data_IF_682819197332
#
_entry.id   IF_682819197332
#
_cell.length_a   1.000
_cell.length_b   1.000
_cell.length_c   1.000
_cell.angle_alpha   90.00
_cell.angle_beta   90.00
_cell.angle_gamma   90.00
#
_symmetry.space_group_name_H-M   'P 1'
#
loop_
_entity.id
_entity.type
_entity.pdbx_description
1 polymer ?
#
# COMPACT_ATOMS: atom_id res chain seq x y z
N UNK A 1 -19.34 -9.92 -4.89
CA UNK A 1 -20.33 -10.00 -3.85
C UNK A 1 -18.98 -10.98 -3.17
N UNK A 2 -18.22 -11.54 -3.57
CA UNK A 2 -17.17 -12.61 -2.57
C UNK A 2 -16.27 -11.64 -1.16
N UNK A 3 -16.02 -10.64 -1.92
CA UNK A 3 -15.28 -9.50 -1.18
C UNK A 3 -15.91 -9.20 -0.24
N UNK A 4 -17.25 -8.55 -0.71
CA UNK A 4 -18.16 -8.18 0.87
C UNK A 4 -18.77 -9.27 1.80
N UNK A 5 -18.52 -10.42 1.93
CA UNK A 5 -18.48 -11.26 2.60
C UNK A 5 -17.13 -11.54 3.37
N UNK A 6 -16.40 -10.91 2.92
CA UNK A 6 -14.65 -11.88 3.87
C UNK A 6 -15.01 -10.01 4.65
N UNK A 7 -15.09 -8.78 3.88
CA UNK A 7 -15.02 -7.43 4.95
C UNK A 7 -16.51 -7.46 6.17
N UNK A 8 -17.26 -8.35 5.86
CA UNK A 8 -18.38 -8.08 6.64
C UNK A 8 -17.82 -9.55 8.02
N UNK A 9 -17.18 -10.27 7.62
CA UNK A 9 -16.69 -11.34 8.11
C UNK A 9 -15.25 -10.78 9.32
N UNK A 10 -14.56 -9.96 8.54
CA UNK A 10 -13.67 -9.42 9.52
C UNK A 10 -14.05 -8.35 10.56
N UNK A 11 -15.19 -7.33 9.91
CA UNK A 11 -15.59 -6.75 10.99
C UNK A 11 -16.30 -6.71 12.23
N UNK A 12 -17.07 -8.48 11.66
CA UNK A 12 -18.10 -9.01 12.58
C UNK A 12 -16.82 -9.38 13.79
N UNK A 13 -16.07 -10.30 13.36
CA UNK A 13 -15.16 -11.23 14.58
C UNK A 13 -14.09 -9.56 15.03
N UNK A 14 -13.73 -8.91 14.82
CA UNK A 14 -13.53 -7.69 15.43
C UNK A 14 -14.51 -7.40 16.51
N UNK A 15 -15.44 -7.21 16.36
CA UNK A 15 -16.57 -6.60 16.92
C UNK A 15 -16.95 -7.78 18.54
N UNK A 16 -16.48 -9.22 17.55
CA UNK A 16 -16.89 -10.16 19.04
C UNK A 16 -15.44 -9.92 19.92
N UNK A 17 -14.16 -9.58 19.02
CA UNK A 17 -13.37 -9.71 20.20
C UNK A 17 -13.12 -8.83 21.32
N UNK A 18 -13.56 -7.60 20.70
CA UNK A 18 -13.98 -6.66 21.22
C UNK A 18 -15.07 -6.65 22.76
N UNK A 19 -16.07 -7.06 22.60
CA UNK A 19 -16.91 -7.72 23.13
C UNK A 19 -16.62 -8.77 24.21
N UNK A 20 -15.64 -9.49 23.89
CA UNK A 20 -15.01 -10.85 24.92
C UNK A 20 -13.70 -9.85 25.42
N UNK A 21 -12.69 -8.89 25.37
CA UNK A 21 -12.04 -8.43 26.24
C UNK A 21 -12.37 -7.44 26.85
N UNK A 22 -14.11 -6.86 27.12
CA UNK A 22 -14.38 -6.19 27.86
C UNK A 22 -15.45 -7.10 28.79
N UNK A 23 -16.19 -8.07 28.24
CA UNK A 23 -16.46 -9.31 29.07
C UNK A 23 -15.27 -9.97 30.69
N UNK A 24 -14.34 -9.64 29.64
CA UNK A 24 -12.95 -10.08 30.85
C UNK A 24 -12.29 -9.15 31.77
N UNK A 25 -12.62 -8.17 31.55
CA UNK A 25 -12.40 -6.78 31.99
C UNK A 25 -12.94 -6.19 33.16
N UNK A 26 -14.66 -7.16 33.73
CA UNK A 26 -15.78 -6.98 34.40
C UNK A 26 -15.57 -8.39 34.79
N UNK A 27 -14.84 -9.25 35.25
CA UNK A 27 -14.61 -10.20 35.83
C UNK A 27 -13.36 -10.18 36.89
N UNK A 28 -12.93 -9.31 36.77
CA UNK A 28 -11.62 -8.58 37.44
C UNK A 28 -11.37 -8.53 38.95
N UNK A 29 -12.55 -7.89 39.64
CA UNK A 29 -13.49 -7.09 40.81
C UNK A 29 -14.10 -7.89 41.77
N UNK A 30 -13.26 -9.62 42.28
CA UNK A 30 -13.90 -9.82 43.35
C UNK A 30 -13.20 -11.28 43.75
N UNK A 31 -12.27 -11.16 45.22
CA UNK A 31 -12.43 -12.30 45.91
C UNK A 31 -10.60 -12.14 45.94
N UNK A 32 -10.11 -11.70 47.03
CA UNK A 32 -8.47 -12.07 48.11
C UNK A 32 -9.15 -13.74 48.60
N UNK A 33 -8.54 -15.01 48.01
CA UNK A 33 -8.09 -15.54 49.42
C UNK A 33 -7.78 -17.12 49.01
N UNK A 34 -6.93 -17.79 49.09
CA UNK A 34 -6.02 -19.39 49.83
C UNK A 34 -5.95 -19.94 47.86
N UNK A 35 -4.78 -20.30 48.01
CA UNK A 35 -3.97 -21.36 47.11
C UNK A 35 -4.50 -22.52 46.58
N UNK A 36 -4.45 -22.86 45.33
CA UNK A 36 -3.95 -24.28 45.13
C UNK A 36 -3.32 -24.10 43.06
N UNK A 37 -2.11 -24.49 43.40
CA UNK A 37 -2.00 -24.99 41.96
C UNK A 37 -3.05 -26.20 41.08
N UNK A 38 -3.38 -25.58 40.25
CA UNK A 38 -4.34 -26.21 39.36
C UNK A 38 -4.37 -26.28 37.83
N UNK A 39 -3.92 -26.86 36.76
CA UNK A 39 -3.71 -26.59 35.41
C UNK A 39 -4.64 -25.85 34.54
N UNK A 40 -4.53 -24.89 34.30
CA UNK A 40 -5.39 -24.13 33.07
C UNK A 40 -5.02 -23.93 31.83
N UNK A 41 -5.05 -25.06 30.94
CA UNK A 41 -5.46 -25.52 29.75
C UNK A 41 -6.61 -25.73 28.99
N UNK A 42 -7.47 -24.78 29.02
CA UNK A 42 -8.99 -25.27 28.23
C UNK A 42 -9.43 -23.24 27.97
N UNK A 43 -8.91 -22.59 26.73
CA UNK A 43 -9.92 -21.76 26.44
C UNK A 43 -9.04 -21.52 25.13
N UNK A 44 -8.49 -22.00 23.80
CA UNK A 44 -8.07 -22.24 23.05
C UNK A 44 -8.25 -22.92 21.44
N UNK A 45 -9.02 -23.68 21.49
CA UNK A 45 -8.97 -24.73 20.47
C UNK A 45 -10.76 -24.83 19.74
N UNK A 46 -11.21 -23.85 19.90
CA UNK A 46 -12.88 -23.74 19.66
C UNK A 46 -12.63 -22.80 18.40
N UNK A 47 -11.32 -21.59 17.78
CA UNK A 47 -11.58 -20.81 16.85
C UNK A 47 -10.63 -21.71 15.17
N UNK A 48 -10.14 -22.94 15.80
CA UNK A 48 -9.53 -23.37 14.51
C UNK A 48 -9.85 -24.38 13.92
N UNK A 49 -11.25 -24.98 14.76
CA UNK A 49 -11.56 -26.13 13.59
C UNK A 49 -13.08 -25.29 12.29
N UNK A 50 -13.26 -24.19 12.83
CA UNK A 50 -14.12 -23.11 11.29
C UNK A 50 -12.98 -23.14 10.18
N UNK A 51 -11.81 -22.94 10.26
CA UNK A 51 -11.49 -22.34 9.19
C UNK A 51 -10.50 -23.52 8.44
N UNK A 52 -9.96 -24.52 8.89
CA UNK A 52 -10.28 -25.69 8.41
C UNK A 52 -11.46 -26.72 7.68
N UNK A 53 -12.94 -26.22 7.93
CA UNK A 53 -13.41 -27.24 7.41
C UNK A 53 -14.31 -26.77 6.08
N UNK A 54 -13.42 -25.46 5.57
CA UNK A 54 -13.97 -24.82 4.35
C UNK A 54 -12.71 -24.96 2.92
N UNK A 55 -11.38 -25.36 3.76
CA UNK A 55 -10.06 -25.91 3.01
C UNK A 55 -10.38 -27.08 2.61
N UNK A 56 -11.19 -28.22 3.20
CA UNK A 56 -11.37 -29.43 2.56
C UNK A 56 -12.33 -30.11 1.81
N UNK A 57 -13.38 -29.22 1.65
CA UNK A 57 -14.64 -29.97 1.25
C UNK A 57 -14.64 -29.26 -0.34
N UNK A 58 -13.84 -28.38 -0.67
CA UNK A 58 -13.54 -28.33 -1.86
C UNK A 58 -12.23 -28.14 -3.18
N UNK A 59 -11.67 -29.05 -3.35
CA UNK A 59 -10.92 -29.60 -4.09
C UNK A 59 -10.91 -28.27 -5.29
N UNK A 60 -9.88 -27.18 -5.57
CA UNK A 60 -10.11 -26.45 -6.61
C UNK A 60 -9.35 -27.08 -7.43
N UNK A 61 -10.28 -27.95 -8.31
CA UNK A 61 -9.55 -28.55 -9.59
C UNK A 61 -9.01 -27.77 -10.29
N UNK A 62 -7.59 -27.19 -10.81
CA UNK A 62 -7.61 -26.38 -11.77
C UNK A 62 -7.36 -27.61 -13.13
N UNK A 63 -8.43 -26.33 -13.64
CA UNK A 63 -8.88 -27.26 -14.73
C UNK A 63 -7.74 -26.59 -15.59
N UNK A 64 -7.13 -27.18 -17.03
CA UNK A 64 -6.41 -26.90 -17.71
C UNK A 64 -6.61 -26.14 -19.10
N UNK A 65 -8.29 -25.40 -18.85
CA UNK A 65 -8.72 -24.88 -19.86
C UNK A 65 -8.81 -23.31 -19.71
N UNK A 66 -7.59 -22.96 -18.82
CA UNK A 66 -7.49 -21.65 -18.74
C UNK A 66 -6.69 -20.82 -19.11
N UNK A 67 -5.49 -21.24 -19.66
CA UNK A 67 -4.57 -20.85 -20.36
C UNK A 67 -4.39 -20.81 -22.20
N UNK A 68 -5.48 -21.39 -22.42
CA UNK A 68 -5.46 -21.44 -24.01
C UNK A 68 -6.57 -20.42 -24.37
N UNK A 69 -6.59 -19.19 -24.79
CA UNK A 69 -7.39 -18.32 -25.55
C UNK A 69 -7.62 -17.19 -24.95
N UNK A 70 -6.73 -16.45 -24.01
CA UNK A 70 -6.79 -15.05 -24.19
C UNK A 70 -5.79 -14.36 -24.99
N UNK A 71 -7.25 -14.47 -25.73
CA UNK A 71 -6.18 -14.01 -27.38
C UNK A 71 -6.30 -12.44 -26.97
N UNK A 72 -5.19 -11.42 -27.38
CA UNK A 72 -4.23 -10.32 -26.65
C UNK A 72 -5.61 -9.19 -27.32
N UNK A 73 -6.52 -8.90 -26.92
CA UNK A 73 -7.32 -7.84 -26.96
C UNK A 73 -7.15 -6.55 -27.14
N UNK A 74 -6.43 -6.36 -28.44
CA UNK A 74 -5.94 -5.12 -28.82
C UNK A 74 -6.79 -3.84 -28.25
N UNK A 75 -6.49 -3.15 -27.69
CA UNK A 75 -7.20 -1.86 -27.03
C UNK A 75 -6.75 -0.69 -27.93
N UNK A 76 -7.60 0.08 -28.52
CA UNK A 76 -7.81 1.61 -28.79
C UNK A 76 -7.01 2.68 -27.61
N UNK A 77 -6.12 2.68 -27.18
CA UNK A 77 -5.72 3.71 -26.00
C UNK A 77 -5.99 5.19 -26.09
N UNK A 78 -6.23 6.09 -27.42
CA UNK A 78 -6.74 7.10 -27.08
C UNK A 78 -7.93 7.35 -26.78
N UNK A 79 -8.80 6.19 -26.93
CA UNK A 79 -10.36 6.14 -26.41
C UNK A 79 -10.50 6.02 -25.02
N UNK A 80 -9.78 5.94 -24.47
CA UNK A 80 -9.44 5.62 -22.81
C UNK A 80 -9.24 7.13 -21.90
N UNK A 81 -10.20 7.11 -20.74
CA UNK A 81 -10.69 7.80 -20.37
C UNK A 81 -10.62 7.45 -18.78
N UNK A 82 -9.71 8.33 -17.64
CA UNK A 82 -9.62 7.46 -16.79
C UNK A 82 -10.70 8.35 -15.92
N UNK A 83 -11.48 7.55 -15.11
CA UNK A 83 -12.15 7.79 -14.66
C UNK A 83 -12.11 7.80 -12.80
N UNK A 84 -12.47 8.71 -11.93
CA UNK A 84 -12.37 8.71 -10.46
C UNK A 84 -14.03 7.75 -10.65
N UNK A 85 -13.72 6.24 -9.78
CA UNK A 85 -14.52 5.57 -8.91
C UNK A 85 -14.89 6.52 -7.96
N UNK A 86 -16.00 7.14 -8.45
CA UNK A 86 -17.00 7.21 -7.21
C UNK A 86 -17.52 5.49 -6.65
N UNK A 87 -17.03 5.33 -6.14
CA UNK A 87 -18.04 4.10 -5.30
C UNK A 87 -18.89 4.86 -4.39
N UNK A 88 -20.13 4.50 -4.70
CA UNK A 88 -20.66 4.78 -3.31
C UNK A 88 -20.87 4.57 -2.16
N UNK A 89 -20.08 5.43 -1.32
CA UNK A 89 -19.81 5.88 0.22
C UNK A 89 -21.64 5.73 0.49
N UNK A 90 -22.13 4.60 0.36
CA UNK A 90 -23.62 4.18 0.28
C UNK A 90 -23.73 4.04 2.15
N UNK A 91 -23.64 5.64 2.70
CA UNK A 91 -23.97 5.50 3.91
C UNK A 91 -23.61 6.02 4.97
N UNK A 92 -21.70 6.44 4.69
CA UNK A 92 -21.48 6.78 5.85
C UNK A 92 -21.85 8.74 5.66
N UNK A 93 -21.96 9.18 6.29
CA UNK A 93 -22.50 10.80 6.36
C UNK A 93 -20.99 11.14 5.88
N UNK A 94 -20.45 11.72 4.63
CA UNK A 94 -18.87 12.02 4.36
C UNK A 94 -18.82 13.15 5.40
N UNK A 95 -19.06 14.68 6.55
CA UNK A 95 -19.28 15.06 7.06
C UNK A 95 -17.90 14.94 8.16
N UNK A 96 -17.60 13.92 8.22
CA UNK A 96 -16.16 13.45 9.38
C UNK A 96 -15.56 12.84 8.86
N UNK A 97 -14.74 12.82 7.83
CA UNK A 97 -13.62 12.06 7.34
C UNK A 97 -12.94 12.14 8.91
N UNK A 98 -12.31 10.71 8.95
CA UNK A 98 -11.44 10.42 10.48
C UNK A 98 -10.43 10.99 10.13
N UNK A 99 -9.68 11.50 9.65
CA UNK A 99 -8.26 11.42 8.43
C UNK A 99 -8.50 12.81 7.75
N UNK A 100 -9.03 14.51 8.43
CA UNK A 100 -8.62 15.68 7.84
C UNK A 100 -7.67 15.91 6.85
N UNK A 101 -6.75 14.76 7.10
CA UNK A 101 -5.49 15.02 6.17
C UNK A 101 -5.43 14.16 5.56
N UNK A 102 -6.23 13.47 4.78
CA UNK A 102 -5.82 11.95 4.07
C UNK A 102 -7.18 12.09 3.34
N UNK A 103 -7.10 11.59 2.02
CA UNK A 103 -7.61 11.14 1.40
C UNK A 103 -7.55 10.16 -0.06
N UNK A 104 -8.49 9.47 -0.25
CA UNK A 104 -8.20 8.27 -0.92
C UNK A 104 -8.85 8.22 -2.13
N UNK A 105 -8.33 8.14 -3.50
CA UNK A 105 -8.38 8.61 -5.21
C UNK A 105 -8.14 6.56 -5.45
N UNK A 106 -9.28 6.31 -5.96
CA UNK A 106 -9.61 5.32 -6.84
C UNK A 106 -9.91 5.60 -7.97
N UNK A 107 -9.09 5.49 -9.13
CA UNK A 107 -8.87 5.93 -10.43
C UNK A 107 -9.26 4.49 -11.14
N UNK A 108 -10.25 4.47 -12.57
CA UNK A 108 -10.28 3.44 -12.62
C UNK A 108 -10.82 2.95 -14.47
N UNK A 109 -10.30 2.34 -15.28
CA UNK A 109 -11.46 2.38 -16.71
C UNK A 109 -11.60 0.78 -17.27
N UNK A 110 -13.52 0.91 -16.42
CA UNK A 110 -13.66 -0.51 -16.48
C UNK A 110 -12.83 -1.15 -16.04
N UNK A 111 -12.20 -2.56 -17.14
CA UNK A 111 -11.56 -3.57 -16.08
C UNK A 111 -10.37 -3.97 -16.77
N UNK A 112 -9.90 -2.66 -17.10
CA UNK A 112 -8.31 -2.45 -17.74
C UNK A 112 -7.02 -2.30 -16.91
N UNK A 113 -7.76 -0.93 -16.64
CA UNK A 113 -6.80 -0.29 -15.38
C UNK A 113 -7.11 0.01 -13.86
N UNK A 114 -6.72 0.06 -13.03
CA UNK A 114 -7.21 0.65 -11.80
C UNK A 114 -6.00 1.15 -10.55
N UNK A 115 -5.93 2.45 -10.90
CA UNK A 115 -5.29 3.28 -9.83
C UNK A 115 -5.53 3.82 -8.23
N UNK A 116 -5.07 3.04 -7.16
CA UNK A 116 -5.14 3.82 -6.00
C UNK A 116 -3.89 4.46 -5.72
N UNK A 117 -4.44 5.87 -4.94
CA UNK A 117 -3.94 7.11 -5.07
C UNK A 117 -4.50 7.77 -3.70
N UNK A 118 -3.53 7.93 -2.66
CA UNK A 118 -3.45 8.60 -1.21
C UNK A 118 -3.05 9.77 -1.35
N UNK A 119 -3.82 10.95 -1.21
CA UNK A 119 -3.29 11.99 -0.78
C UNK A 119 -3.27 12.50 0.94
N UNK A 120 -2.16 13.11 0.73
CA UNK A 120 -1.78 13.53 2.49
C UNK A 120 -1.38 15.14 2.33
N UNK A 121 -2.16 15.90 3.28
CA UNK A 121 -2.17 16.89 3.63
C UNK A 121 -1.44 17.54 4.70
N UNK A 122 -0.27 17.60 4.60
CA UNK A 122 1.13 18.09 5.87
C UNK A 122 0.41 19.32 6.95
N UNK A 123 -0.19 20.16 6.44
CA UNK A 123 -0.69 21.54 7.25
C UNK A 123 -1.67 21.11 8.49
N UNK A 124 -2.33 20.04 7.98
CA UNK A 124 -3.65 19.47 8.63
C UNK A 124 -2.95 18.17 10.06
N UNK A 125 -1.63 18.18 9.91
CA UNK A 125 -1.23 17.31 10.83
C UNK A 125 -0.42 17.70 12.07
N UNK A 126 -0.22 17.18 13.10
CA UNK A 126 0.23 17.31 14.06
C UNK A 126 1.72 17.95 13.86
N UNK A 127 2.41 18.65 14.45
CA UNK A 127 3.71 18.98 14.72
C UNK A 127 4.30 17.71 15.41
N UNK A 128 5.07 16.73 15.10
CA UNK A 128 5.44 15.89 15.74
C UNK A 128 4.99 14.33 15.59
N UNK A 129 3.73 14.55 15.14
CA UNK A 129 2.77 13.37 14.76
C UNK A 129 2.89 13.11 13.73
N UNK A 130 3.97 13.05 12.70
CA UNK A 130 3.57 12.55 11.37
C UNK A 130 3.97 11.56 10.81
N UNK A 131 4.44 10.81 11.60
CA UNK A 131 4.46 9.30 11.76
C UNK A 131 3.64 8.38 11.93
N UNK A 132 2.98 8.93 13.54
CA UNK A 132 1.78 8.10 13.77
C UNK A 132 0.38 8.48 13.26
N UNK A 133 0.21 9.58 12.33
CA UNK A 133 -0.60 10.09 11.53
C UNK A 133 -0.86 9.53 10.08
N UNK A 134 0.46 9.22 9.98
CA UNK A 134 0.65 7.96 8.43
C UNK A 134 0.62 6.05 8.65
N UNK A 135 0.81 5.73 9.85
CA UNK A 135 0.70 4.67 10.72
C UNK A 135 -0.90 4.27 10.74
N UNK A 136 -1.74 4.58 11.06
CA UNK A 136 -3.02 4.50 10.90
C UNK A 136 -3.73 4.66 9.62
N UNK A 137 -3.22 5.37 9.13
CA UNK A 137 -4.11 5.64 7.37
C UNK A 137 -3.05 3.94 6.92
N UNK A 138 -2.07 3.79 6.71
CA UNK A 138 -1.57 2.37 6.28
C UNK A 138 -0.03 2.54 6.35
N UNK A 139 0.24 0.68 6.43
CA UNK A 139 1.36 0.43 7.13
C UNK A 139 2.52 1.16 5.63
N UNK A 140 1.89 0.78 4.29
CA UNK A 140 3.18 1.84 3.17
C UNK A 140 3.45 3.38 3.02
N UNK A 141 2.38 3.82 3.97
CA UNK A 141 2.57 5.31 4.46
C UNK A 141 3.40 5.54 5.46
N UNK A 142 3.23 4.45 6.78
CA UNK A 142 4.34 4.59 7.61
C UNK A 142 5.97 4.66 6.84
N UNK A 143 5.72 3.20 6.26
CA UNK A 143 7.32 2.97 5.66
C UNK A 143 7.79 4.19 4.91
N UNK A 144 7.05 4.66 3.89
CA UNK A 144 7.28 6.01 3.16
C UNK A 144 7.46 7.16 3.96
N UNK A 145 6.77 7.23 5.53
CA UNK A 145 7.55 8.47 6.33
C UNK A 145 8.30 7.96 7.01
N UNK A 146 8.53 7.02 7.57
CA UNK A 146 10.01 6.89 8.17
C UNK A 146 10.75 6.53 7.41
N UNK A 147 11.26 6.31 6.22
CA UNK A 147 11.94 6.24 5.30
C UNK A 147 12.60 7.47 4.76
N UNK A 148 11.41 8.25 4.66
CA UNK A 148 12.04 9.75 3.92
C UNK A 148 12.17 11.19 4.92
N UNK A 149 10.62 10.78 5.78
CA UNK A 149 11.10 12.10 6.31
C UNK A 149 11.20 11.77 7.78
N UNK A 150 11.02 13.20 8.92
CA UNK A 150 11.14 13.02 10.18
C UNK A 150 10.23 13.07 10.70
N UNK A 151 9.67 12.83 12.30
CA UNK A 151 8.25 12.77 12.76
C UNK A 151 7.83 14.16 13.25
N UNK A 152 8.55 15.14 12.37
CA UNK A 152 7.80 16.52 12.10
C UNK A 152 7.39 16.71 10.80
N UNK A 153 7.88 15.63 9.62
CA UNK A 153 6.86 15.75 8.21
C UNK A 153 7.91 16.42 7.46
N UNK A 154 9.72 16.38 8.04
CA UNK A 154 10.64 17.49 7.18
C UNK A 154 11.83 16.18 6.30
N UNK A 155 12.47 16.54 5.60
CA UNK A 155 12.82 15.59 5.04
C UNK A 155 14.53 15.16 5.59
N UNK A 156 14.44 13.86 5.70
CA UNK A 156 15.59 13.94 6.84
C UNK A 156 17.04 14.04 6.10
N UNK A 157 17.78 14.97 6.97
CA UNK A 157 19.24 15.17 6.34
C UNK A 157 19.94 13.92 5.95
N UNK A 158 20.16 12.60 5.95
CA UNK A 158 20.48 11.62 5.53
C UNK A 158 19.66 10.97 3.87
N UNK A 159 18.63 11.45 3.72
CA UNK A 159 17.78 11.55 2.46
C UNK A 159 18.28 12.41 1.58
N UNK A 160 17.89 13.94 2.19
CA UNK A 160 18.18 14.84 1.48
C UNK A 160 20.05 15.07 0.89
N UNK A 161 20.73 14.18 1.56
CA UNK A 161 22.39 14.33 1.40
C UNK A 161 23.29 12.57 0.75
N UNK A 162 21.92 12.18 0.47
CA UNK A 162 21.79 10.75 -0.29
C UNK A 162 21.10 10.50 -1.55
N UNK A 163 22.14 9.52 -2.57
CA UNK A 163 21.30 9.42 -3.82
C UNK A 163 22.24 10.70 -4.20
N UNK A 164 21.03 10.84 -5.81
CA UNK A 164 21.34 11.91 -6.82
C UNK A 164 21.20 13.16 -6.38
N UNK A 165 20.78 13.53 -4.69
CA UNK A 165 20.66 14.62 -4.33
C UNK A 165 19.36 15.95 -4.51
N UNK A 166 18.79 15.25 -6.08
CA UNK A 166 17.67 16.28 -6.47
C UNK A 166 15.97 15.99 -5.97
N UNK A 167 16.28 16.05 -4.46
CA UNK A 167 15.48 16.08 -3.02
C UNK A 167 15.76 16.28 -2.43
N UNK A 168 15.46 17.50 -1.72
CA UNK A 168 15.77 18.40 -0.51
C UNK A 168 14.69 19.54 0.54
N UNK A 169 15.23 20.69 0.64
CA UNK A 169 14.66 21.23 1.38
C UNK A 169 12.77 21.68 0.57
N UNK A 170 12.80 21.42 -0.42
CA UNK A 170 11.78 21.62 -0.71
C UNK A 170 10.62 20.99 0.13
N UNK A 171 10.33 19.74 -0.03
CA UNK A 171 9.61 18.67 0.55
C UNK A 171 9.43 19.13 1.99
N UNK A 172 10.25 20.29 2.71
CA UNK A 172 9.90 20.38 4.22
C UNK A 172 8.99 21.73 4.37
N UNK A 173 8.36 22.18 3.45
CA UNK A 173 7.24 22.78 2.97
C UNK A 173 6.04 22.31 4.01
N UNK A 174 5.57 22.72 4.82
CA UNK A 174 4.53 22.25 5.73
C UNK A 174 3.31 22.71 5.32
N UNK A 175 2.63 23.44 4.42
CA UNK A 175 1.88 23.85 3.82
C UNK A 175 1.27 23.40 2.40
N UNK A 176 2.56 21.89 1.95
CA UNK A 176 2.16 21.66 0.73
C UNK A 176 1.60 20.23 1.10
N UNK A 177 0.66 19.99 -0.01
CA UNK A 177 -0.12 18.36 -0.51
C UNK A 177 1.00 17.70 -1.09
N UNK A 178 0.88 15.98 -0.66
CA UNK A 178 1.72 14.97 -1.75
C UNK A 178 0.46 14.18 -2.21
N UNK A 179 0.84 13.57 -3.08
CA UNK A 179 -0.21 12.39 -3.76
C UNK A 179 1.12 11.28 -3.53
N UNK A 180 0.35 10.33 -2.88
CA UNK A 180 1.46 8.78 -3.22
C UNK A 180 0.66 7.48 -3.66
N UNK A 181 0.85 7.29 -4.56
CA UNK A 181 0.89 6.02 -5.53
C UNK A 181 1.03 4.80 -5.22
N UNK A 182 -0.22 4.25 -4.69
CA UNK A 182 -0.01 2.62 -3.47
C UNK A 182 -0.44 1.60 -4.90
N UNK A 183 -0.79 1.49 -5.90
CA UNK A 183 -0.98 0.63 -6.77
C UNK A 183 -1.58 1.12 -8.31
N UNK A 184 -1.01 0.37 -9.25
CA UNK A 184 -1.27 0.14 -10.21
C UNK A 184 -1.39 -1.11 -11.08
N UNK A 185 -3.02 -1.54 -10.91
CA UNK A 185 -3.19 -2.89 -11.91
C UNK A 185 -3.87 -2.34 -13.25
N UNK A 186 -3.15 -2.98 -13.78
CA UNK A 186 -3.48 -3.53 -15.34
C UNK A 186 -3.53 -5.06 -15.61
N UNK A 187 -4.80 -4.64 -16.06
CA UNK A 187 -5.57 -6.07 -16.56
C UNK A 187 -4.37 -7.14 -17.41
N UNK A 188 -4.08 -8.48 -17.08
CA UNK A 188 -3.47 -9.17 -17.88
C UNK A 188 -3.47 -8.91 -19.24
N UNK A 189 -4.86 -9.06 -19.84
CA UNK A 189 -5.13 -9.30 -21.34
C UNK A 189 -4.75 -7.78 -21.82
N UNK A 190 -4.31 -6.53 -20.92
CA UNK A 190 -4.03 -5.33 -21.50
C UNK A 190 -2.71 -5.65 -21.34
N UNK A 191 -1.78 -5.87 -20.89
CA UNK A 191 -0.40 -5.64 -20.67
C UNK A 191 0.16 -5.87 -21.51
N UNK A 192 1.85 -4.75 -21.81
CA UNK A 192 2.77 -4.54 -23.22
C UNK A 192 1.95 -3.77 -23.99
N UNK A 193 0.74 -3.00 -23.76
CA UNK A 193 0.09 -2.52 -24.96
C UNK A 193 0.25 -0.98 -24.77
N UNK A 194 0.85 -0.43 -23.48
CA UNK A 194 1.15 1.28 -23.13
C UNK A 194 0.15 1.52 -22.48
N UNK A 195 -1.04 0.95 -21.69
CA UNK A 195 -1.82 1.10 -21.02
C UNK A 195 -1.41 1.87 -19.44
N UNK A 196 -0.43 1.33 -19.10
CA UNK A 196 0.10 1.33 -17.72
C UNK A 196 1.00 3.24 -17.85
N UNK A 197 1.89 2.84 -18.96
CA UNK A 197 2.67 4.30 -19.51
C UNK A 197 1.39 5.73 -19.42
N UNK A 198 0.03 5.14 -20.14
CA UNK A 198 -1.02 6.58 -20.48
C UNK A 198 -2.01 6.63 -19.07
N UNK A 199 -1.74 5.19 -17.99
CA UNK A 199 -2.96 5.73 -16.95
C UNK A 199 -2.02 6.40 -16.26
N UNK A 200 -0.88 6.20 -16.03
CA UNK A 200 0.09 7.56 -15.75
C UNK A 200 0.16 8.89 -15.87
N UNK A 201 0.29 8.74 -17.38
CA UNK A 201 0.30 9.97 -17.96
C UNK A 201 -1.14 10.53 -17.72
N UNK A 202 -1.93 10.24 -17.70
CA UNK A 202 -3.70 10.68 -17.31
C UNK A 202 -3.87 10.96 -15.95
N UNK A 203 -3.05 10.06 -14.92
CA UNK A 203 -2.72 10.16 -13.34
C UNK A 203 -2.49 11.45 -13.14
N UNK A 204 -1.13 11.78 -13.83
CA UNK A 204 -0.43 13.13 -13.72
C UNK A 204 -1.39 14.29 -14.41
N UNK A 205 -1.98 14.23 -15.05
CA UNK A 205 -2.96 15.73 -15.63
C UNK A 205 -4.73 15.34 -14.97
N UNK A 206 -4.34 14.43 -13.80
CA UNK A 206 -6.34 14.68 -13.53
C UNK A 206 -6.29 16.03 -12.08
N UNK A 207 -7.11 16.32 -12.35
CA UNK A 207 -7.54 17.54 -11.72
C UNK A 207 -7.31 17.50 -9.58
N UNK A 208 -7.72 16.24 -9.66
CA UNK A 208 -7.87 15.87 -8.01
C UNK A 208 -6.27 15.83 -7.55
N UNK A 209 -5.17 15.76 -8.43
CA UNK A 209 -3.74 15.54 -8.16
C UNK A 209 -3.24 17.73 -8.46
N UNK A 210 -4.29 18.44 -8.70
CA UNK A 210 -3.15 19.60 -9.15
C UNK A 210 -2.78 20.42 -8.09
N UNK A 211 -3.13 19.83 -6.85
CA UNK A 211 -2.61 20.64 -5.87
C UNK A 211 -1.11 20.02 -5.05
N UNK A 212 -1.15 18.75 -5.81
CA UNK A 212 -0.36 17.96 -5.11
C UNK A 212 1.30 18.42 -5.78
N UNK A 213 1.98 18.92 -5.58
CA UNK A 213 4.12 19.26 -6.12
C UNK A 213 3.86 17.91 -6.75
N UNK A 214 4.28 17.17 -5.82
CA UNK A 214 5.12 15.93 -5.62
C UNK A 214 4.31 14.87 -5.38
N UNK A 215 4.13 13.53 -6.01
CA UNK A 215 3.90 12.37 -6.03
C UNK A 215 4.55 11.87 -6.20
N UNK A 216 4.69 10.44 -4.43
CA UNK A 216 5.71 9.50 -4.40
C UNK A 216 4.90 8.26 -4.77
N UNK A 217 5.57 7.23 -4.89
CA UNK A 217 5.31 5.82 -4.77
C UNK A 217 6.06 5.04 -4.28
N UNK A 218 5.67 3.77 -4.35
CA UNK A 218 7.12 2.68 -3.72
C UNK A 218 7.00 2.00 -5.35
N UNK A 219 8.08 1.74 -5.59
CA UNK A 219 8.41 1.39 -7.03
C UNK A 219 8.60 -0.71 -6.84
N UNK A 220 7.86 -1.66 -5.89
CA UNK A 220 7.87 -2.89 -5.90
C UNK A 220 6.86 -3.61 -7.08
N UNK A 221 7.07 -4.41 -7.33
CA UNK A 221 5.63 -5.54 -7.70
C UNK A 221 4.72 -5.98 -6.75
N UNK A 222 3.37 -6.10 -7.39
CA UNK A 222 2.33 -6.54 -6.20
C UNK A 222 2.44 -8.23 -5.88
N UNK A 223 2.46 -8.64 -4.84
CA UNK A 223 2.87 -10.07 -4.68
C UNK A 223 1.32 -10.73 -4.79
N UNK A 224 1.07 -10.75 -5.91
CA UNK A 224 -0.05 -11.61 -6.50
C UNK A 224 -0.21 -13.03 -5.61
N UNK A 225 -0.86 -13.56 -5.17
CA UNK A 225 -1.24 -14.82 -4.80
C UNK A 225 -0.96 -16.08 -5.87
N UNK A 226 0.21 -16.95 -5.91
CA UNK A 226 -0.03 -17.81 -6.35
C UNK A 226 1.24 -17.87 -7.38
N UNK A 227 2.06 -16.60 -7.60
CA UNK A 227 2.91 -16.29 -8.05
C UNK A 227 4.34 -17.27 -7.79
N UNK A 228 4.94 -17.86 -8.56
CA UNK A 228 6.14 -18.30 -7.83
C UNK A 228 7.41 -17.19 -7.31
N UNK A 229 7.73 -18.02 -6.18
CA UNK A 229 8.81 -17.15 -5.59
C UNK A 229 9.91 -17.08 -6.21
N UNK A 230 10.34 -17.48 -7.11
CA UNK A 230 11.31 -17.13 -8.19
C UNK A 230 11.01 -15.89 -9.17
N UNK A 231 11.56 -15.10 -9.21
CA UNK A 231 11.76 -13.34 -10.12
C UNK A 231 11.48 -12.37 -9.35
N UNK A 232 11.05 -12.54 -7.98
CA UNK A 232 10.78 -11.14 -7.55
C UNK A 232 11.72 -9.86 -7.69
N UNK A 233 12.91 -10.32 -7.36
CA UNK A 233 13.85 -9.09 -8.12
C UNK A 233 13.88 -8.54 -10.17
N UNK A 234 13.38 -9.77 -10.53
CA UNK A 234 12.77 -9.49 -12.30
C UNK A 234 11.90 -8.47 -11.97
N UNK A 235 10.43 -8.66 -11.16
CA UNK A 235 9.45 -7.75 -11.15
C UNK A 235 9.87 -6.54 -11.14
N UNK A 236 10.55 -6.42 -9.61
CA UNK A 236 11.00 -5.34 -8.84
C UNK A 236 11.56 -4.21 -10.17
N UNK A 237 12.89 -5.25 -10.92
CA UNK A 237 13.39 -4.12 -11.05
C UNK A 237 12.89 -3.90 -12.81
N UNK A 238 11.36 -4.81 -13.05
CA UNK A 238 10.30 -4.25 -14.11
C UNK A 238 9.49 -2.90 -13.71
N UNK A 239 9.77 -2.98 -12.21
CA UNK A 239 8.79 -1.71 -11.70
C UNK A 239 9.58 -0.37 -11.54
N UNK A 240 10.71 -0.63 -11.01
CA UNK A 240 11.44 0.65 -11.09
C UNK A 240 11.67 0.86 -12.43
N UNK A 241 12.01 0.31 -13.56
CA UNK A 241 12.21 0.44 -14.93
C UNK A 241 10.90 0.85 -15.20
N UNK A 242 9.73 0.54 -15.33
CA UNK A 242 8.77 1.16 -15.45
C UNK A 242 8.56 2.97 -14.85
N UNK A 243 8.58 3.01 -13.61
CA UNK A 243 8.72 4.49 -12.87
C UNK A 243 9.53 5.05 -13.41
N UNK A 244 10.81 4.55 -13.71
CA UNK A 244 11.81 5.50 -14.13
C UNK A 244 11.42 6.08 -15.63
N UNK A 245 11.08 5.10 -16.32
CA UNK A 245 10.79 5.69 -17.99
C UNK A 245 9.69 6.79 -17.74
N UNK A 246 8.75 7.11 -16.77
CA UNK A 246 7.39 7.71 -16.66
C UNK A 246 8.35 9.11 -16.07
N UNK A 247 9.67 9.14 -15.54
CA UNK A 247 10.28 10.38 -15.54
C UNK A 247 9.85 10.54 -13.53
N UNK A 248 9.55 9.40 -13.10
CA UNK A 248 9.98 9.10 -11.49
C UNK A 248 11.57 9.08 -11.14
N UNK A 249 12.23 9.70 -10.10
CA UNK A 249 13.37 9.37 -9.63
C UNK A 249 13.23 9.05 -8.38
N UNK A 250 14.46 8.52 -8.11
CA UNK A 250 14.37 7.90 -6.24
C UNK A 250 14.33 9.09 -5.68
N UNK A 251 13.97 8.95 -4.31
CA UNK A 251 14.63 10.05 -3.24
C UNK A 251 15.09 9.32 -2.41
N UNK A 252 16.76 10.12 -2.43
CA UNK A 252 17.66 10.14 -1.43
C UNK A 252 18.24 8.06 -1.92
N UNK A 253 19.12 7.83 -1.07
CA UNK A 253 19.18 6.07 -1.08
C UNK A 253 17.92 5.31 -0.58
N UNK A 254 16.57 5.94 -0.62
CA UNK A 254 15.60 4.98 -0.11
C UNK A 254 14.86 4.28 -1.27
N UNK A 255 14.16 3.51 -0.92
CA UNK A 255 13.22 2.93 -2.24
C UNK A 255 12.26 3.46 -2.98
N UNK A 256 11.72 4.61 -2.04
CA UNK A 256 10.98 5.23 -2.69
C UNK A 256 11.09 5.98 -3.78
N UNK A 257 10.42 6.43 -5.10
CA UNK A 257 9.98 7.23 -6.16
C UNK A 257 9.61 8.38 -6.13
N UNK A 258 9.78 9.67 -6.59
CA UNK A 258 9.07 10.68 -6.50
C UNK A 258 9.25 11.41 -7.65
N UNK A 259 7.48 11.92 -8.29
CA UNK A 259 7.98 12.82 -9.45
C UNK A 259 7.44 14.31 -9.04
N UNK A 260 8.00 15.27 -9.59
CA UNK A 260 7.57 16.70 -9.02
C UNK A 260 7.20 17.26 -10.52
N UNK A 261 6.07 17.67 -10.20
CA UNK A 261 4.88 18.40 -11.27
C UNK A 261 6.04 19.67 -11.95
N UNK A 262 6.67 20.54 -11.08
CA UNK A 262 6.95 21.52 -11.55
C UNK A 262 8.90 20.86 -12.76
N UNK A 263 8.36 21.28 -13.80
CA UNK A 263 9.15 20.92 -15.33
C UNK A 263 10.51 21.68 -14.91
N UNK A 264 10.76 22.35 -14.21
CA UNK A 264 12.20 23.12 -13.85
C UNK A 264 12.95 21.89 -12.48
N UNK A 265 12.21 21.20 -11.80
CA UNK A 265 12.70 20.62 -10.66
C UNK A 265 13.78 19.53 -11.19
N UNK A 266 15.08 19.51 -10.49
CA UNK A 266 16.37 18.93 -11.12
C UNK A 266 16.33 17.41 -11.24
N UNK A 267 14.96 17.07 -10.67
CA UNK A 267 14.70 15.28 -10.60
C UNK A 267 14.07 15.25 -12.41
N UNK A 268 13.92 16.06 -13.42
CA UNK A 268 13.14 16.46 -14.45
C UNK A 268 14.03 16.53 -15.52
N UNK A 269 15.70 17.08 -15.54
CA UNK A 269 16.68 17.26 -16.06
C UNK A 269 17.47 15.54 -15.78
N UNK A 270 17.22 14.77 -14.83
CA UNK A 270 18.17 13.91 -14.81
C UNK A 270 17.93 12.31 -15.40
N UNK A 271 19.06 11.78 -15.98
CA UNK A 271 18.72 10.88 -17.40
C UNK A 271 18.18 10.03 -16.48
N UNK A 272 17.67 8.66 -16.74
CA UNK A 272 17.20 7.44 -16.49
C UNK A 272 18.50 6.32 -15.70
N UNK A 273 20.21 6.37 -16.58
CA UNK A 273 21.27 6.34 -15.98
C UNK A 273 21.92 7.26 -15.18
N UNK A 274 21.34 8.30 -14.95
CA UNK A 274 21.83 8.75 -13.61
C UNK A 274 21.42 8.89 -12.45
N UNK A 275 20.17 7.68 -12.45
CA UNK A 275 18.99 7.92 -10.91
C UNK A 275 19.60 7.01 -10.10
N UNK A 276 19.22 7.48 -8.78
CA UNK A 276 20.68 6.65 -8.13
C UNK A 276 20.25 5.16 -7.62
N UNK A 277 20.99 4.30 -7.57
CA UNK A 277 20.48 3.15 -7.06
C UNK A 277 20.14 2.96 -5.61
N UNK A 278 19.07 1.89 -4.85
CA UNK A 278 19.00 1.51 -3.69
C UNK A 278 20.29 1.57 -2.98
N UNK A 279 20.44 2.58 -1.80
CA UNK A 279 21.59 1.82 -1.28
C UNK A 279 20.73 1.64 -0.05
N UNK A 280 20.98 0.37 0.15
CA UNK A 280 20.28 -0.33 1.40
C UNK A 280 20.37 0.30 2.77
N UNK A 281 19.92 1.37 3.01
CA UNK A 281 19.85 1.39 4.38
C UNK A 281 19.06 0.39 5.17
N UNK A 282 20.22 0.18 6.00
CA UNK A 282 20.24 -1.40 7.22
C UNK A 282 18.83 -1.57 7.52
N UNK A 283 17.88 -1.02 7.23
CA UNK A 283 16.52 -0.99 8.54
C UNK A 283 15.06 -1.31 7.61
N UNK A 284 15.38 -0.98 6.10
CA UNK A 284 14.15 -1.42 5.68
C UNK A 284 13.73 -2.72 5.09
N UNK A 285 14.90 -3.44 4.74
CA UNK A 285 14.15 -4.67 4.02
C UNK A 285 14.10 -5.36 5.52
N UNK A 286 14.95 -5.33 6.61
CA UNK A 286 14.57 -6.42 7.96
C UNK A 286 13.02 -6.17 8.45
N UNK A 287 12.24 -4.96 8.52
CA UNK A 287 10.73 -4.64 8.98
C UNK A 287 9.76 -5.62 8.21
N UNK A 288 9.90 -5.63 6.70
CA UNK A 288 8.59 -6.09 6.05
C UNK A 288 8.53 -8.12 5.69
N UNK A 289 9.89 -7.98 5.39
CA UNK A 289 10.39 -9.79 4.92
C UNK A 289 10.01 -10.50 6.38
N UNK A 290 10.72 -9.61 7.35
CA UNK A 290 11.04 -10.62 8.84
C UNK A 290 9.15 -10.63 9.57
N UNK A 291 8.35 -9.58 9.04
CA UNK A 291 7.31 -9.39 9.93
C UNK A 291 6.14 -10.63 8.92
N UNK A 292 6.59 -10.96 7.66
CA UNK A 292 5.71 -11.56 7.23
C UNK A 292 6.29 -13.29 6.75
N UNK A 293 7.18 -13.74 7.31
CA UNK A 293 7.82 -14.46 7.96
C UNK A 293 7.43 -14.88 9.31
N UNK A 294 7.70 -13.93 10.32
CA UNK A 294 7.08 -14.28 11.54
C UNK A 294 5.50 -14.69 11.18
N UNK A 295 4.60 -14.03 10.42
CA UNK A 295 3.44 -14.43 10.43
C UNK A 295 3.08 -15.49 9.77
N UNK A 296 3.81 -15.91 8.98
CA UNK A 296 3.78 -17.33 8.13
C UNK A 296 4.26 -18.80 8.91
N UNK A 297 5.11 -18.27 9.85
CA UNK A 297 5.83 -19.14 10.67
C UNK A 297 5.09 -19.52 11.82
N UNK A 298 4.21 -18.21 12.30
CA UNK A 298 2.93 -18.23 13.32
C UNK A 298 1.58 -18.79 12.70
N UNK A 299 1.65 -18.91 11.29
CA UNK A 299 0.28 -19.66 10.79
C UNK A 299 0.63 -20.95 9.98
N UNK A 300 1.37 -21.38 10.55
CA UNK A 300 2.21 -22.73 9.55
C UNK A 300 2.51 -22.82 8.39
N UNK A 301 2.66 -21.75 7.82
CA UNK A 301 2.97 -21.61 6.49
C UNK A 301 4.54 -21.86 6.40
N UNK A 302 4.41 -23.16 5.57
CA UNK A 302 6.40 -23.16 5.06
C UNK A 302 6.11 -22.63 4.17
N UNK A 303 7.61 -21.95 3.87
CA UNK A 303 7.67 -21.37 2.65
C UNK A 303 9.03 -21.97 1.77
#
# INVERSE_FOLDING_TARGET
>A
MRWKLCLLVHRRLRRELEHIELASQHRGSGRRAAGRRGSGRRCQWLVIEVTAFLITVFPLQRTPLADDIMASKRIDISTLQLKMDERDDEGLDSSESEWPYWQEYRFAVRDIVTIHVETIDKAKIEPGAFHTSLDEVSEDLLQFSKAVFDCSGRIKAKVACSGTQVWGAELNKTDAKFAYIKDIIVSPQYRRQGVGRWAIDALLQHQALEDCPWIFTWATSLNLPGKPAGGANARQNAAIAFFRKQGFRRVGGTWFFGYARDGGHPSRALPIEGDAEATQTAGARGFTERKYEELARAVGVKW
#
